data_IF_127822868046
#
_entry.id   IF_127822868046
#
_cell.length_a   1.000
_cell.length_b   1.000
_cell.length_c   1.000
_cell.angle_alpha   90.00
_cell.angle_beta   90.00
_cell.angle_gamma   90.00
#
_symmetry.space_group_name_H-M   'P 1'
#
loop_
_entity.id
_entity.type
_entity.pdbx_description
1 polymer ?
#
# COMPACT_ATOMS: atom_id res chain seq x y z
N UNK A 1 11.61 4.22 -1.59
CA UNK A 1 12.71 3.12 -1.19
C UNK A 1 13.33 2.76 -1.96
N UNK A 2 15.01 2.19 -2.18
CA UNK A 2 15.34 2.41 -3.31
C UNK A 2 15.43 1.05 -4.19
N UNK A 3 15.21 -0.11 -3.58
CA UNK A 3 14.84 -1.62 -4.13
C UNK A 3 14.00 -2.22 -3.64
N UNK A 4 13.61 -3.83 -4.18
CA UNK A 4 12.67 -4.40 -3.37
C UNK A 4 12.64 -5.01 -2.39
N UNK A 5 14.29 -5.49 -1.82
CA UNK A 5 14.38 -5.57 -0.45
C UNK A 5 14.07 -4.76 0.63
N UNK A 6 13.92 -3.91 0.82
CA UNK A 6 13.40 -2.52 1.70
C UNK A 6 12.53 -2.43 1.59
N UNK A 7 11.64 -2.38 0.60
CA UNK A 7 10.40 -2.96 0.63
C UNK A 7 9.13 -4.13 1.56
N UNK A 8 10.24 -4.92 1.29
CA UNK A 8 9.71 -6.35 1.50
C UNK A 8 10.28 -6.18 3.20
N UNK A 9 11.27 -5.81 3.80
CA UNK A 9 11.53 -5.58 5.47
C UNK A 9 10.70 -4.20 5.53
N UNK A 10 10.44 -3.31 5.03
CA UNK A 10 9.42 -2.55 5.12
C UNK A 10 8.04 -2.83 5.82
N UNK A 11 7.41 -3.82 4.70
CA UNK A 11 6.43 -4.58 5.20
C UNK A 11 6.24 -5.48 6.36
N UNK A 12 7.66 -6.17 6.25
CA UNK A 12 7.44 -7.12 7.74
C UNK A 12 7.79 -6.55 8.66
N UNK A 13 8.51 -5.24 9.02
CA UNK A 13 8.73 -4.34 9.95
C UNK A 13 6.81 -3.37 10.01
N UNK A 14 6.27 -4.01 9.53
CA UNK A 14 4.84 -2.98 9.97
C UNK A 14 4.97 -0.84 9.28
N UNK A 15 6.26 -1.38 9.18
CA UNK A 15 6.62 0.40 8.23
C UNK A 15 5.78 1.05 6.68
N UNK A 16 4.77 0.29 6.53
CA UNK A 16 4.37 0.27 5.42
C UNK A 16 2.83 1.01 5.44
N UNK A 17 2.02 1.91 4.77
CA UNK A 17 0.90 2.55 5.59
C UNK A 17 0.48 2.89 4.38
N UNK A 18 -1.37 2.58 4.24
CA UNK A 18 -2.05 3.02 2.95
C UNK A 18 -3.36 4.24 3.86
N UNK A 19 -3.18 5.82 2.91
CA UNK A 19 -4.21 6.65 3.26
C UNK A 19 -5.52 6.25 2.90
N UNK A 20 -6.32 6.84 3.97
CA UNK A 20 -7.97 6.26 3.70
C UNK A 20 -8.65 7.71 3.96
N UNK A 21 -9.17 8.01 3.06
CA UNK A 21 -9.51 9.08 2.16
C UNK A 21 -10.92 9.65 3.56
N UNK A 22 -11.68 8.61 3.50
CA UNK A 22 -12.53 8.60 3.99
C UNK A 22 -12.56 8.84 5.81
N UNK A 23 -11.56 8.41 6.49
CA UNK A 23 -11.24 8.61 7.65
C UNK A 23 -10.46 9.46 7.25
N UNK A 24 -10.07 10.16 6.88
CA UNK A 24 -8.49 10.94 6.52
C UNK A 24 -7.33 10.58 7.44
N UNK A 25 -7.08 9.78 7.55
CA UNK A 25 -6.30 8.91 8.28
C UNK A 25 -4.91 8.20 7.78
N UNK A 26 -4.01 7.44 8.37
CA UNK A 26 -3.13 6.67 7.27
C UNK A 26 -3.28 5.26 8.82
N UNK A 27 -3.58 4.38 7.37
CA UNK A 27 -3.35 2.69 7.64
C UNK A 27 -2.80 2.03 7.60
N UNK A 28 -1.72 1.45 8.72
CA UNK A 28 -0.83 0.33 8.72
C UNK A 28 -1.15 -0.93 7.57
N UNK A 29 -0.19 -1.03 6.63
CA UNK A 29 -0.39 -1.73 5.23
C UNK A 29 -1.13 -3.07 6.11
N UNK A 30 -0.38 -3.94 7.12
CA UNK A 30 -1.02 -5.06 7.58
C UNK A 30 -2.13 -5.05 8.75
N UNK A 31 -2.74 -4.35 8.43
CA UNK A 31 -3.77 -4.17 9.54
C UNK A 31 -5.21 -3.78 8.51
N UNK A 32 -5.11 -3.30 7.39
CA UNK A 32 -6.35 -3.63 6.35
C UNK A 32 -6.58 -4.69 6.05
N UNK A 33 -7.94 -5.02 5.14
CA UNK A 33 -8.19 -6.04 4.69
C UNK A 33 -7.87 -6.33 3.31
N UNK A 34 -8.31 -7.14 2.54
CA UNK A 34 -8.55 -7.33 1.38
C UNK A 34 -7.29 -6.21 0.24
N UNK A 35 -6.33 -6.46 0.49
CA UNK A 35 -5.37 -6.05 -0.35
C UNK A 35 -4.84 -6.53 -1.38
N UNK A 36 -5.97 -5.93 -2.52
CA UNK A 36 -5.63 -6.22 -3.58
C UNK A 36 -4.32 -5.63 -4.40
N UNK A 37 -3.40 -5.67 -5.08
CA UNK A 37 -2.23 -5.04 -5.89
C UNK A 37 -2.88 -5.01 -7.43
N UNK A 38 -3.20 -3.13 -7.92
CA UNK A 38 -3.61 -3.38 -9.36
C UNK A 38 -2.79 -3.76 -10.18
N UNK A 39 -2.16 -4.79 -10.22
CA UNK A 39 -1.18 -5.30 -11.19
C UNK A 39 -1.61 -4.39 -12.56
N UNK A 40 -0.34 -3.53 -12.72
CA UNK A 40 -0.09 -3.40 -14.34
C UNK A 40 -0.11 -4.37 -15.00
N UNK A 41 -0.68 -5.15 -16.18
CA UNK A 41 -0.31 -6.45 -16.15
C UNK A 41 0.46 -5.93 -17.82
N UNK A 42 0.79 -4.63 -18.20
CA UNK A 42 1.91 -3.99 -19.20
C UNK A 42 2.75 -3.36 -18.92
N UNK A 43 2.92 -3.25 -17.43
CA UNK A 43 4.23 -2.39 -16.73
C UNK A 43 5.45 -2.45 -17.44
N UNK A 44 5.64 -1.83 -18.51
CA UNK A 44 7.31 -1.33 -18.96
C UNK A 44 7.55 -0.09 -18.97
N UNK A 45 6.79 0.63 -18.10
CA UNK A 45 7.29 1.54 -16.77
C UNK A 45 8.38 2.09 -16.08
N UNK A 46 8.76 3.76 -15.76
CA UNK A 46 10.27 3.40 -15.02
C UNK A 46 10.09 3.32 -13.67
N UNK A 47 8.83 3.19 -12.83
CA UNK A 47 8.70 2.79 -11.63
C UNK A 47 8.59 1.44 -11.03
N UNK A 48 9.02 0.93 -9.98
CA UNK A 48 9.15 -0.08 -9.84
C UNK A 48 7.63 -0.79 -9.81
N UNK A 49 7.09 -2.25 -9.52
CA UNK A 49 6.01 -2.71 -9.46
C UNK A 49 6.10 -2.59 -8.04
N UNK A 50 6.32 -2.54 -6.94
CA UNK A 50 6.19 -2.38 -5.47
C UNK A 50 6.22 -0.67 -4.82
N UNK A 51 5.74 0.28 -6.03
CA UNK A 51 4.88 1.32 -6.17
C UNK A 51 3.23 1.37 -6.43
N UNK A 52 3.07 0.55 -6.65
CA UNK A 52 1.67 0.15 -7.63
C UNK A 52 0.68 0.40 -6.38
N UNK A 53 -0.27 1.26 -6.67
CA UNK A 53 -1.88 1.06 -6.04
C UNK A 53 -2.26 -0.08 -5.10
N UNK A 54 -2.81 0.23 -4.01
CA UNK A 54 -3.07 -0.93 -3.18
C UNK A 54 -4.85 -0.40 -2.88
N UNK A 55 -5.82 -1.65 -3.46
CA UNK A 55 -7.06 -1.80 -3.14
C UNK A 55 -7.06 -2.27 -1.86
N UNK A 56 -7.74 -1.47 -0.49
CA UNK A 56 -8.03 -2.18 0.99
C UNK A 56 -9.57 -1.45 1.32
N UNK A 57 -9.86 -2.48 1.88
CA UNK A 57 -10.63 -2.30 3.01
C UNK A 57 -10.16 -1.69 4.55
N UNK A 58 -10.82 -0.31 4.85
CA UNK A 58 -10.39 0.41 6.27
C UNK A 58 -11.07 -0.38 6.96
N UNK A 59 -10.36 -1.02 8.17
CA UNK A 59 -10.97 -1.35 9.42
C UNK A 59 -11.49 -0.38 10.29
N UNK A 60 -11.67 0.38 9.95
CA UNK A 60 -12.24 1.62 11.49
C UNK A 60 -13.42 2.04 10.19
N UNK A 61 -13.59 1.99 9.25
CA UNK A 61 -15.09 2.56 8.35
C UNK A 61 -15.43 1.28 7.11
N UNK A 62 -15.16 0.31 7.10
CA UNK A 62 -15.36 -0.61 6.27
C UNK A 62 -15.30 -0.19 4.36
N UNK A 63 -14.93 0.98 4.48
CA UNK A 63 -15.24 1.33 2.40
C UNK A 63 -13.90 0.63 1.79
N UNK A 64 -13.75 0.18 1.10
CA UNK A 64 -13.15 0.06 0.01
C UNK A 64 -12.52 1.03 -0.64
N UNK A 65 -11.31 1.15 -0.97
CA UNK A 65 -10.77 2.63 -1.70
C UNK A 65 -9.25 2.21 -2.17
N UNK A 66 -8.50 2.83 -2.89
CA UNK A 66 -7.40 2.65 -3.58
C UNK A 66 -6.40 3.96 -2.94
N UNK A 67 -5.45 3.67 -2.76
CA UNK A 67 -3.99 4.48 -2.27
C UNK A 67 -2.86 4.11 -2.46
N UNK A 68 -1.87 4.76 -2.91
CA UNK A 68 -0.83 4.69 -2.94
C UNK A 68 0.06 3.96 -1.72
N UNK A 69 0.97 3.20 -1.64
CA UNK A 69 2.02 2.93 -0.91
C UNK A 69 2.61 4.13 -0.50
N UNK A 70 2.62 4.64 0.83
CA UNK A 70 3.34 5.15 1.78
C UNK A 70 4.79 4.79 2.93
N UNK A 71 5.98 4.59 2.64
CA UNK A 71 7.02 4.47 3.47
C UNK A 71 7.21 5.81 4.82
N UNK A 72 7.04 5.60 5.81
CA UNK A 72 7.41 5.49 7.11
C UNK A 72 8.47 5.13 7.66
N UNK A 73 9.95 6.10 8.46
CA UNK A 73 10.86 5.01 8.78
C UNK A 73 11.25 5.08 9.67
#
# INVERSE_FOLDING_TARGET
MSNPGEFLQACAAGKIWVYCSSCRDAKNLNLVEHIDCIANQSYWGSEPWWHDTRVFHCPDCGTQQQSQIEYHP
#
